data_IF_726774187646
#
_entry.id   IF_726774187646
#
_cell.length_a   1.000
_cell.length_b   1.000
_cell.length_c   1.000
_cell.angle_alpha   90.00
_cell.angle_beta   90.00
_cell.angle_gamma   90.00
#
_symmetry.space_group_name_H-M   'P 1'
#
loop_
_entity.id
_entity.type
_entity.pdbx_description
1 polymer ?
#
# COMPACT_ATOMS: atom_id res chain seq x y z
N UNK A 1 -19.48 -10.99 1.83
CA UNK A 1 -17.81 -11.67 2.57
C UNK A 1 -17.45 -10.33 2.46
N UNK A 2 -16.19 -10.13 3.76
CA UNK A 2 -15.02 -9.51 3.76
C UNK A 2 -14.16 -10.03 2.92
N UNK A 3 -13.83 -8.72 2.51
CA UNK A 3 -12.25 -8.80 1.48
C UNK A 3 -10.87 -7.93 1.74
N UNK A 4 -9.88 -8.71 2.07
CA UNK A 4 -9.11 -7.83 2.28
C UNK A 4 -8.38 -7.58 1.16
N UNK A 5 -7.79 -6.17 1.65
CA UNK A 5 -7.12 -5.55 0.93
C UNK A 5 -5.60 -5.00 2.03
N UNK A 6 -4.33 -5.52 1.07
CA UNK A 6 -2.99 -5.30 1.53
C UNK A 6 -2.60 -4.32 0.87
N UNK A 7 -1.95 -3.47 1.69
CA UNK A 7 -0.86 -2.13 0.72
C UNK A 7 0.26 -2.48 1.52
N UNK A 8 1.30 -2.40 0.21
CA UNK A 8 2.74 -2.52 1.22
C UNK A 8 3.41 -0.84 0.76
N UNK A 9 3.91 0.56 0.83
CA UNK A 9 4.46 1.36 1.25
C UNK A 9 6.05 0.92 1.46
N UNK A 10 6.69 1.37 -0.02
CA UNK A 10 8.46 1.53 0.29
C UNK A 10 8.59 2.80 -0.17
N UNK A 11 9.41 3.17 0.80
CA UNK A 11 9.80 4.66 0.53
C UNK A 11 11.33 5.10 1.02
N UNK A 12 12.10 5.72 0.87
CA UNK A 12 13.56 6.36 1.55
C UNK A 12 13.29 7.42 1.94
N UNK A 13 14.13 7.29 3.80
CA UNK A 13 14.01 8.05 4.48
C UNK A 13 12.57 8.88 5.01
N UNK A 14 11.54 7.99 4.93
CA UNK A 14 10.24 8.34 5.56
C UNK A 14 9.54 7.76 6.45
N UNK A 15 9.94 7.78 7.33
CA UNK A 15 10.04 7.58 8.65
C UNK A 15 9.39 8.68 9.51
N UNK A 16 9.86 9.91 9.39
CA UNK A 16 9.08 10.73 10.37
C UNK A 16 7.73 10.87 9.01
N UNK A 17 7.57 10.89 8.08
CA UNK A 17 6.23 11.13 7.42
C UNK A 17 5.20 10.01 7.51
N UNK A 18 5.80 8.64 7.39
CA UNK A 18 5.30 6.94 7.70
C UNK A 18 4.62 7.02 9.40
N UNK A 19 5.46 8.17 10.11
CA UNK A 19 5.03 7.33 11.88
C UNK A 19 3.77 8.10 11.92
N UNK A 20 3.05 9.10 12.04
CA UNK A 20 1.64 9.50 12.16
C UNK A 20 0.92 7.95 11.75
N UNK A 21 1.36 7.43 10.68
CA UNK A 21 0.25 6.56 9.87
C UNK A 21 0.16 5.42 10.74
N UNK A 22 1.25 5.00 11.78
CA UNK A 22 1.90 3.90 11.94
C UNK A 22 0.98 3.72 13.52
N UNK A 23 -0.19 5.21 14.36
CA UNK A 23 -0.63 5.40 15.18
C UNK A 23 -2.05 5.37 14.77
N UNK A 24 -3.07 5.22 15.64
CA UNK A 24 -4.23 5.26 15.46
C UNK A 24 -4.73 7.00 15.49
N UNK A 25 -5.42 7.14 14.67
CA UNK A 25 -5.98 8.53 13.96
C UNK A 25 -7.39 8.90 14.24
N UNK A 26 -8.55 9.46 14.82
CA UNK A 26 -9.77 9.65 14.56
C UNK A 26 -9.83 10.34 13.20
N UNK A 27 -9.26 11.15 12.97
CA UNK A 27 -10.02 12.50 11.93
C UNK A 27 -9.74 11.40 10.78
N UNK A 28 -8.90 10.31 10.16
CA UNK A 28 -8.63 9.85 9.15
C UNK A 28 -9.93 8.66 8.89
N UNK A 29 -10.41 8.43 7.19
CA UNK A 29 -11.64 7.92 6.83
C UNK A 29 -11.43 6.35 7.57
N UNK A 30 -9.77 5.85 7.70
CA UNK A 30 -9.36 4.38 7.76
C UNK A 30 -8.95 4.67 9.23
N UNK A 31 -9.72 3.20 9.86
CA UNK A 31 -9.16 3.15 10.97
C UNK A 31 -7.64 2.09 11.57
N UNK A 32 -7.15 1.92 10.35
CA UNK A 32 -5.68 0.55 10.43
C UNK A 32 -4.79 1.15 10.36
N UNK A 33 -3.85 0.88 11.15
CA UNK A 33 -2.34 1.24 11.25
C UNK A 33 -1.48 0.35 10.34
N UNK A 34 -0.52 1.22 9.90
CA UNK A 34 0.54 0.68 9.11
C UNK A 34 1.54 0.11 9.93
N UNK A 35 1.99 -0.95 10.10
CA UNK A 35 3.15 -1.67 10.53
C UNK A 35 4.69 -1.46 9.55
N UNK A 36 5.55 -1.08 10.84
CA UNK A 36 6.75 -1.04 10.21
C UNK A 36 7.53 -2.22 9.64
N UNK A 37 8.07 -2.58 8.86
CA UNK A 37 8.76 -3.75 8.39
C UNK A 37 10.31 -3.09 8.27
N UNK A 38 10.80 -3.66 9.58
CA UNK A 38 12.13 -2.87 9.82
C UNK A 38 13.31 -4.55 10.18
N UNK A 39 14.58 -3.98 10.14
CA UNK A 39 15.23 -5.40 11.14
C UNK A 39 14.88 -6.04 11.99
N UNK A 40 13.69 -5.16 13.17
CA UNK A 40 13.30 -5.73 14.42
C UNK A 40 12.51 -6.94 14.23
N UNK A 41 11.71 -6.69 12.80
CA UNK A 41 10.29 -7.54 12.99
C UNK A 41 11.40 -8.74 12.20
N UNK A 42 11.95 -8.65 11.66
CA UNK A 42 12.57 -9.81 11.10
C UNK A 42 13.23 -10.75 12.10
N UNK A 43 13.65 -9.85 13.07
CA UNK A 43 14.46 -10.60 14.16
C UNK A 43 13.39 -10.65 15.35
N UNK A 44 12.33 -11.03 15.28
CA UNK A 44 11.43 -11.25 15.86
C UNK A 44 11.05 -10.35 17.45
N UNK A 45 11.82 -9.22 17.41
CA UNK A 45 12.42 -8.37 18.72
C UNK A 45 11.63 -7.66 18.72
N UNK A 46 11.33 -6.84 19.86
CA UNK A 46 10.97 -5.40 20.12
C UNK A 46 11.73 -4.81 19.90
N UNK A 47 11.27 -3.16 19.19
CA UNK A 47 12.56 -2.18 19.15
C UNK A 47 11.75 -1.11 17.93
N UNK A 48 12.72 -0.34 16.66
CA UNK A 48 12.61 -0.02 16.00
C UNK A 48 13.56 0.51 15.66
N UNK A 49 14.16 0.08 14.54
CA UNK A 49 15.45 0.34 13.62
C UNK A 49 15.39 2.29 13.24
N UNK A 50 17.01 2.61 13.70
CA UNK A 50 16.51 3.87 12.98
C UNK A 50 16.42 4.09 11.23
N UNK A 51 16.55 3.18 10.90
CA UNK A 51 16.86 2.67 9.41
C UNK A 51 15.16 2.05 8.89
N UNK A 52 13.55 2.47 8.22
CA UNK A 52 12.92 1.49 7.89
C UNK A 52 12.40 1.78 6.20
N UNK A 53 12.88 1.23 5.24
CA UNK A 53 12.05 1.26 4.18
C UNK A 53 10.69 0.80 3.38
N UNK A 54 10.18 -0.35 4.77
CA UNK A 54 8.99 -0.94 4.02
C UNK A 54 7.73 -0.57 5.36
N UNK A 55 6.34 0.03 4.80
CA UNK A 55 5.17 -0.07 5.57
C UNK A 55 4.04 -0.87 5.13
N UNK A 56 3.21 -1.63 6.03
CA UNK A 56 2.31 -2.63 5.41
C UNK A 56 1.02 -2.29 6.55
N UNK A 57 0.21 -2.55 5.68
CA UNK A 57 -1.46 -2.24 6.39
C UNK A 57 -1.78 -3.46 5.46
N UNK A 58 -2.60 -4.16 6.50
CA UNK A 58 -4.51 -4.92 5.97
C UNK A 58 -5.22 -4.00 6.86
N UNK A 59 -6.43 -3.91 5.25
CA UNK A 59 -7.76 -3.68 5.41
C UNK A 59 -8.57 -5.13 5.76
N UNK A 60 -9.53 -5.47 6.57
CA UNK A 60 -9.99 -6.63 7.02
C UNK A 60 -11.92 -6.18 6.84
N UNK A 61 -11.67 -4.74 6.44
CA UNK A 61 -13.44 -4.28 5.60
C UNK A 61 -13.55 -3.07 4.77
N UNK A 62 -14.31 -2.59 3.89
CA UNK A 62 -14.17 -1.77 2.85
C UNK A 62 -13.89 -0.20 3.48
N UNK A 63 -13.17 0.06 4.40
CA UNK A 63 -12.98 1.31 5.26
C UNK A 63 -11.61 1.59 4.48
N UNK A 64 -11.22 2.08 3.16
CA UNK A 64 -9.40 2.09 2.48
C UNK A 64 -9.61 3.72 1.95
N UNK A 65 -11.49 3.75 1.86
CA UNK A 65 -11.67 5.56 1.19
C UNK A 65 -10.27 6.66 1.44
N UNK A 66 -10.03 7.29 0.63
CA UNK A 66 -8.88 8.50 0.39
C UNK A 66 -7.45 7.75 0.87
N UNK A 67 -7.27 6.35 0.65
CA UNK A 67 -5.82 6.24 0.79
C UNK A 67 -4.81 6.56 -0.08
N UNK A 68 -5.33 6.68 -0.89
CA UNK A 68 -4.32 7.13 -2.07
C UNK A 68 -3.82 8.17 -2.08
N UNK A 69 -5.18 9.04 -1.82
CA UNK A 69 -5.00 10.60 -2.14
C UNK A 69 -4.35 10.77 -0.92
N UNK A 70 -4.33 10.70 0.10
CA UNK A 70 -3.84 10.78 1.58
C UNK A 70 -2.11 10.60 1.34
N UNK A 71 -1.90 9.06 0.89
CA UNK A 71 -0.33 9.15 0.44
C UNK A 71 -0.09 9.90 -0.60
N UNK A 72 -0.45 10.00 -1.53
CA UNK A 72 -0.07 11.09 -2.72
C UNK A 72 0.21 12.65 -2.03
N UNK A 73 -0.53 13.27 -0.87
CA UNK A 73 -0.31 14.14 -0.38
C UNK A 73 0.68 14.57 0.47
N UNK A 74 1.48 13.51 1.19
CA UNK A 74 2.61 13.17 2.04
C UNK A 74 3.70 14.13 1.21
N UNK A 75 4.27 14.53 2.50
CA UNK A 75 5.49 15.43 1.76
C UNK A 75 6.76 14.36 1.62
N UNK A 76 6.70 13.56 0.60
CA UNK A 76 7.97 12.87 0.88
C UNK A 76 9.47 12.94 0.42
N UNK A 77 10.31 12.65 1.04
CA UNK A 77 11.60 13.49 0.74
C UNK A 77 12.08 13.31 -0.39
N UNK A 78 11.98 11.50 -0.37
CA UNK A 78 12.59 11.25 -1.89
C UNK A 78 11.66 10.89 -2.52
N UNK A 79 10.44 11.49 -3.14
CA UNK A 79 9.39 11.58 -3.69
C UNK A 79 9.76 10.19 -5.30
N UNK A 80 10.74 10.06 -5.41
CA UNK A 80 11.04 8.93 -6.73
C UNK A 80 11.34 7.41 -6.40
N UNK A 81 11.76 7.58 -5.18
CA UNK A 81 11.48 6.51 -4.07
C UNK A 81 10.54 5.86 -3.67
N UNK A 82 9.26 6.50 -3.70
CA UNK A 82 7.88 6.19 -3.30
C UNK A 82 7.37 5.04 -4.04
N UNK A 83 6.96 3.65 -3.58
CA UNK A 83 6.54 2.69 -4.33
C UNK A 83 5.47 2.55 -3.43
N UNK A 84 4.29 2.05 -4.02
CA UNK A 84 2.93 1.85 -3.55
C UNK A 84 2.27 0.80 -3.76
N UNK A 85 2.62 -0.95 -3.30
CA UNK A 85 1.78 -1.62 -3.63
C UNK A 85 0.52 -2.25 -3.43
N UNK A 86 -0.28 -2.74 -3.83
CA UNK A 86 -1.59 -3.23 -3.67
C UNK A 86 -2.15 -4.24 -3.89
N UNK A 87 -2.75 -5.11 -2.99
CA UNK A 87 -3.45 -6.22 -3.40
C UNK A 87 -4.31 -6.16 -2.61
N UNK A 88 -5.85 -6.45 -3.77
CA UNK A 88 -6.92 -7.44 -2.87
C UNK A 88 -6.87 -8.78 -2.56
N UNK A 89 -7.79 -9.15 -1.89
CA UNK A 89 -8.07 -10.80 -2.06
C UNK A 89 -8.28 -11.40 -3.27
N UNK A 90 -8.49 -10.91 -4.50
CA UNK A 90 -9.09 -11.61 -5.33
C UNK A 90 -8.26 -10.92 -6.46
N UNK A 91 -7.05 -10.50 -5.98
CA UNK A 91 -5.87 -10.37 -7.00
C UNK A 91 -4.99 -11.72 -7.40
N UNK A 92 -5.17 -11.32 -8.50
CA UNK A 92 -4.07 -12.43 -9.10
C UNK A 92 -2.02 -11.98 -8.44
N UNK A 93 -2.07 -10.95 -8.17
CA UNK A 93 -0.77 -9.95 -7.87
C UNK A 93 -0.82 -9.18 -7.42
N UNK A 94 0.11 -8.43 -6.60
CA UNK A 94 0.10 -6.72 -6.30
C UNK A 94 0.10 -5.87 -7.97
N UNK A 95 -0.74 -5.20 -7.38
CA UNK A 95 -0.36 -3.88 -8.47
C UNK A 95 1.09 -2.61 -8.17
N UNK A 96 1.04 -1.99 -8.80
CA UNK A 96 2.17 -0.84 -8.42
C UNK A 96 1.57 -0.11 -8.45
N UNK A 97 2.27 1.29 -7.84
CA UNK A 97 2.07 2.44 -7.93
C UNK A 97 3.14 3.17 -7.88
N UNK A 98 3.35 4.08 -8.91
CA UNK A 98 4.97 5.24 -8.25
C UNK A 98 4.31 6.43 -8.22
N UNK A 99 5.08 7.11 -7.41
CA UNK A 99 4.82 8.32 -7.34
C UNK A 99 5.49 9.36 -8.69
N UNK A 100 4.71 10.32 -9.45
CA UNK A 100 5.00 10.92 -10.76
C UNK A 100 4.71 12.23 -10.40
N UNK A 101 5.41 13.19 -10.21
CA UNK A 101 5.16 14.87 -10.56
C UNK A 101 4.12 15.10 -9.48
N UNK A 102 4.49 14.70 -8.28
CA UNK A 102 3.31 14.64 -7.23
C UNK A 102 2.24 13.71 -7.47
N UNK A 103 1.91 12.61 -8.58
CA UNK A 103 0.88 11.89 -8.65
C UNK A 103 0.72 10.11 -8.37
N UNK A 104 0.39 9.06 -7.66
CA UNK A 104 0.24 8.18 -7.71
C UNK A 104 -0.22 7.67 -8.61
N UNK A 105 0.35 6.95 -9.91
CA UNK A 105 0.05 6.89 -10.93
C UNK A 105 0.39 4.97 -10.90
N UNK A 106 -0.63 4.09 -11.47
CA UNK A 106 -0.32 2.53 -11.22
C UNK A 106 0.49 2.23 -12.79
N UNK A 107 1.74 1.57 -12.63
CA UNK A 107 2.25 1.02 -13.19
C UNK A 107 2.10 -0.23 -14.00
N UNK A 108 1.61 0.05 -15.30
CA UNK A 108 1.23 -1.04 -16.24
C UNK A 108 2.05 -2.51 -15.55
N UNK A 109 1.38 -3.77 -15.29
CA UNK A 109 2.60 -4.95 -14.76
C UNK A 109 2.51 -5.40 -16.44
N UNK A 110 3.30 -6.12 -17.13
CA UNK A 110 3.50 -7.74 -18.11
C UNK A 110 2.35 -8.19 -17.82
N UNK A 111 1.43 -8.62 -18.97
CA UNK A 111 0.58 -10.26 -18.51
C UNK A 111 -0.49 -9.76 -17.87
N UNK A 112 -1.14 -8.42 -17.49
CA UNK A 112 -2.19 -8.50 -16.10
C UNK A 112 -3.17 -7.23 -17.20
N UNK A 113 -4.31 -7.38 -16.22
CA UNK A 113 -4.91 -6.75 -16.66
C UNK A 113 -5.95 -6.33 -15.59
N UNK A 114 -6.29 -4.53 -15.35
CA UNK A 114 -7.26 -4.26 -14.34
C UNK A 114 -8.52 -4.20 -14.62
N UNK A 115 -9.34 -4.89 -13.51
CA UNK A 115 -10.79 -4.22 -13.95
C UNK A 115 -11.39 -3.73 -13.02
N UNK A 116 -12.07 -2.64 -13.31
CA UNK A 116 -13.10 -1.37 -12.41
C UNK A 116 -13.46 -2.74 -11.48
N UNK A 117 -13.26 -2.20 -10.23
CA UNK A 117 -14.31 -2.97 -9.01
C UNK A 117 -14.53 -2.10 -7.95
N UNK A 118 -16.14 -1.51 -8.67
CA UNK A 118 -16.32 -0.62 -6.83
C UNK A 118 -16.18 -0.72 -5.69
N UNK A 119 -15.80 -2.44 -5.08
CA UNK A 119 -15.77 -2.68 -3.88
C UNK A 119 -14.34 -3.17 -3.37
N UNK A 120 -13.36 -2.34 -4.40
CA UNK A 120 -12.33 -2.76 -4.31
C UNK A 120 -11.36 -1.03 -3.99
N UNK A 121 -10.02 -0.89 -4.04
CA UNK A 121 -9.45 0.27 -3.52
C UNK A 121 -8.89 0.65 -5.18
N UNK A 122 -8.75 -0.19 -6.02
CA UNK A 122 -8.37 -0.09 -7.21
C UNK A 122 -8.27 -1.01 -8.70
N UNK A 123 -9.57 -1.42 -8.45
CA UNK A 123 -9.91 -2.74 -9.22
C UNK A 123 -9.55 -4.03 -8.78
N UNK A 124 -9.79 -5.24 -9.88
CA UNK A 124 -9.10 -6.02 -9.57
C UNK A 124 -8.12 -6.48 -10.73
N UNK A 125 -6.93 -7.56 -10.22
CA UNK A 125 -6.05 -7.41 -11.25
C UNK A 125 -6.25 -9.38 -11.56
N UNK A 126 -6.05 -9.14 -12.88
CA UNK A 126 -5.65 -10.53 -13.37
C UNK A 126 -4.94 -11.08 -14.14
N UNK A 127 -4.51 -12.18 -14.66
CA UNK A 127 -3.11 -12.62 -15.36
C UNK A 127 -3.93 -12.96 -16.30
N UNK A 128 -3.45 -12.58 -17.83
CA UNK A 128 -3.73 -12.53 -18.88
C UNK A 128 -2.88 -14.27 -19.73
N UNK A 129 -2.25 -14.97 -18.80
CA UNK A 129 -1.37 -15.77 -19.21
C UNK A 129 -2.06 -17.07 -18.99
N UNK A 130 -3.19 -16.90 -17.79
CA UNK A 130 -3.47 -18.36 -16.93
C UNK A 130 -4.45 -18.73 -17.95
N UNK A 131 -4.39 -20.09 -17.68
CA UNK A 131 -5.79 -21.08 -18.78
C UNK A 131 -6.99 -20.40 -17.70
N UNK A 132 -8.07 -20.61 -19.03
CA UNK A 132 -9.19 -20.25 -18.37
C UNK A 132 -9.27 -21.91 -17.13
N UNK A 133 -9.49 -21.76 -16.08
CA UNK A 133 -10.54 -22.79 -15.35
C UNK A 133 -11.76 -22.79 -15.87
#
# INVERSE_FOLDING_TARGET
MSRYAEVIVLARRAEEVMEPLTRPDEDREWHQCFTRVDDYVFAGAPGKSEECYAWVIQFIRHNWTGLLAHLESLPWPEPWSVQVMIRDEEDDCFGLWMLYDGKLAEVPLPRTRREPFSASLSGVITRTDRPRA
#
